data_IF_411721831137
#
_entry.id   IF_411721831137
#
_cell.length_a   1.000
_cell.length_b   1.000
_cell.length_c   1.000
_cell.angle_alpha   90.00
_cell.angle_beta   90.00
_cell.angle_gamma   90.00
#
_symmetry.space_group_name_H-M   'P 1'
#
loop_
_entity.id
_entity.type
_entity.pdbx_description
1 polymer ?
#
# COMPACT_ATOMS: atom_id res chain seq x y z
N UNK A 1 53.60 20.57 -23.80
CA UNK A 1 53.54 19.86 -22.29
C UNK A 1 52.05 20.13 -21.71
N UNK A 2 51.83 18.68 -21.41
CA UNK A 2 50.01 19.07 -20.71
C UNK A 2 50.45 19.15 -19.24
N UNK A 3 49.77 20.60 -18.89
CA UNK A 3 50.02 20.57 -17.24
C UNK A 3 49.00 19.46 -16.81
N UNK A 4 49.30 18.84 -15.71
CA UNK A 4 48.31 17.77 -14.81
C UNK A 4 48.63 17.86 -13.82
N UNK A 5 47.30 17.66 -12.96
CA UNK A 5 47.43 17.19 -11.49
C UNK A 5 47.42 15.73 -10.81
N UNK A 6 48.40 15.44 -10.07
CA UNK A 6 48.82 13.90 -9.49
C UNK A 6 48.00 14.06 -8.69
N UNK A 7 47.06 13.02 -8.26
CA UNK A 7 46.55 12.64 -7.14
C UNK A 7 46.77 11.36 -6.44
N UNK A 8 47.77 11.18 -5.05
CA UNK A 8 48.73 10.06 -4.84
C UNK A 8 47.53 9.11 -4.12
N UNK A 9 47.43 7.12 -4.36
CA UNK A 9 46.91 6.32 -3.37
C UNK A 9 48.20 6.34 -2.51
N UNK A 10 47.92 6.82 -1.00
CA UNK A 10 48.75 6.15 0.21
C UNK A 10 48.16 4.20 0.97
N UNK A 11 49.23 4.36 1.15
CA UNK A 11 48.69 2.97 2.37
C UNK A 11 49.87 2.93 2.60
N UNK A 12 49.74 3.27 4.82
CA UNK A 12 50.99 3.74 5.48
C UNK A 12 51.61 4.49 5.26
N UNK A 13 51.37 5.60 4.67
CA UNK A 13 52.68 6.56 4.21
C UNK A 13 52.93 6.61 2.66
N UNK A 14 52.90 5.38 1.88
CA UNK A 14 53.78 4.89 0.96
C UNK A 14 52.50 4.74 -0.54
N UNK A 15 52.97 5.57 -0.73
CA UNK A 15 52.55 5.65 -2.58
C UNK A 15 51.99 4.50 -3.57
N UNK A 16 51.63 3.78 -3.49
CA UNK A 16 51.39 2.66 -4.40
C UNK A 16 50.27 2.62 -5.57
N UNK A 17 50.02 4.12 -6.20
CA UNK A 17 48.99 4.00 -7.08
C UNK A 17 49.06 5.56 -7.42
N UNK A 18 48.66 6.16 -8.41
CA UNK A 18 48.75 7.47 -8.81
C UNK A 18 47.17 7.83 -9.38
N UNK A 19 46.47 8.49 -9.57
CA UNK A 19 45.64 9.19 -10.76
C UNK A 19 46.39 10.18 -10.75
N UNK A 20 46.34 11.11 -12.74
CA UNK A 20 46.62 12.04 -13.15
C UNK A 20 45.75 12.51 -13.76
N UNK A 21 45.19 13.98 -13.74
CA UNK A 21 44.59 14.43 -14.28
C UNK A 21 44.80 15.48 -15.44
N UNK A 22 44.41 15.54 -16.46
CA UNK A 22 44.95 17.25 -17.25
C UNK A 22 44.41 17.93 -16.90
N UNK A 23 44.92 19.08 -17.02
CA UNK A 23 44.19 20.62 -16.21
C UNK A 23 43.53 21.00 -17.80
N UNK A 24 44.20 20.88 -18.64
CA UNK A 24 43.82 21.54 -20.02
C UNK A 24 42.72 21.10 -20.83
N UNK A 25 42.91 19.63 -21.23
CA UNK A 25 41.78 18.70 -21.78
C UNK A 25 41.19 17.28 -21.24
N UNK A 26 40.36 17.05 -21.24
CA UNK A 26 39.55 16.00 -20.46
C UNK A 26 40.26 14.72 -20.92
N UNK A 27 41.01 14.52 -20.03
CA UNK A 27 42.35 13.25 -19.87
C UNK A 27 42.56 12.57 -18.59
N UNK A 28 42.33 11.38 -18.28
CA UNK A 28 43.45 10.81 -17.15
C UNK A 28 44.18 9.99 -17.60
N UNK A 29 44.97 9.51 -16.66
CA UNK A 29 45.69 8.18 -16.35
C UNK A 29 46.21 8.05 -15.15
N UNK A 30 46.68 6.50 -15.29
CA UNK A 30 46.50 6.00 -13.74
C UNK A 30 48.40 5.25 -13.77
N UNK A 31 48.70 5.27 -12.67
CA UNK A 31 49.95 4.67 -12.18
C UNK A 31 49.57 3.36 -11.28
N UNK A 32 49.96 2.44 -11.34
CA UNK A 32 49.05 1.54 -9.93
C UNK A 32 47.65 1.75 -10.68
N UNK A 33 46.94 0.46 -9.53
CA UNK A 33 45.53 0.28 -9.70
C UNK A 33 45.11 0.83 -8.12
N UNK A 34 44.57 1.71 -8.53
CA UNK A 34 43.99 2.32 -7.10
C UNK A 34 42.87 1.70 -6.62
N UNK A 35 43.29 0.66 -5.46
CA UNK A 35 41.90 -0.62 -4.67
C UNK A 35 41.72 0.09 -2.94
N UNK A 36 41.45 1.24 -3.01
CA UNK A 36 41.20 1.61 -1.22
C UNK A 36 40.36 3.26 -1.47
N UNK A 37 39.92 3.74 -0.95
CA UNK A 37 39.71 5.13 -0.85
C UNK A 37 41.12 6.35 -0.96
N UNK A 38 40.75 6.97 -1.96
CA UNK A 38 41.85 8.36 -1.94
C UNK A 38 41.79 9.19 0.00
N UNK A 39 42.96 9.46 -0.07
CA UNK A 39 43.44 10.61 1.46
C UNK A 39 42.86 9.60 2.51
N UNK A 40 43.07 7.87 2.89
CA UNK A 40 42.58 6.77 3.35
C UNK A 40 43.74 6.89 4.80
N UNK A 41 45.07 7.19 4.37
CA UNK A 41 45.70 7.46 5.87
C UNK A 41 45.74 8.15 6.61
N UNK A 42 44.54 9.23 6.14
CA UNK A 42 44.14 10.33 7.10
C UNK A 42 42.85 10.64 7.92
N UNK A 43 42.26 9.39 7.89
CA UNK A 43 41.00 8.70 8.36
C UNK A 43 41.03 8.49 10.23
N UNK A 44 40.67 9.45 10.87
CA UNK A 44 40.27 9.65 11.80
C UNK A 44 38.98 8.98 12.32
N UNK A 45 38.74 7.83 12.59
CA UNK A 45 37.62 6.71 13.16
C UNK A 45 36.60 7.71 14.09
N UNK A 46 37.11 8.36 15.19
CA UNK A 46 36.68 8.77 16.04
C UNK A 46 35.73 10.33 15.15
N UNK A 47 35.53 10.51 14.33
CA UNK A 47 35.04 11.34 13.10
C UNK A 47 34.22 11.01 12.55
N UNK A 48 33.11 11.80 11.72
CA UNK A 48 32.43 11.51 10.97
C UNK A 48 33.33 10.99 9.34
N UNK A 49 32.63 10.16 8.88
CA UNK A 49 33.54 9.88 7.33
C UNK A 49 32.59 10.56 6.00
N UNK A 50 33.19 11.09 5.65
CA UNK A 50 32.67 11.92 4.31
C UNK A 50 33.16 10.81 3.17
N UNK A 51 32.64 10.34 1.80
CA UNK A 51 32.93 10.05 1.30
C UNK A 51 31.97 9.96 -0.35
N UNK A 52 33.30 11.15 -1.04
CA UNK A 52 33.16 11.39 -2.22
C UNK A 52 33.28 10.75 -2.92
N UNK A 53 32.59 10.72 -4.62
CA UNK A 53 32.48 10.62 -5.75
C UNK A 53 34.00 10.58 -6.51
N UNK A 54 34.67 11.87 -6.61
CA UNK A 54 35.54 12.31 -6.81
C UNK A 54 36.80 12.76 -6.26
N UNK A 55 38.33 12.92 -6.37
CA UNK A 55 39.17 13.31 -5.71
C UNK A 55 39.24 14.67 -5.33
N UNK A 56 38.78 15.36 -6.63
CA UNK A 56 38.31 17.07 -6.58
C UNK A 56 37.29 17.45 -5.39
N UNK A 57 36.39 16.27 -5.67
CA UNK A 57 34.95 17.10 -4.14
C UNK A 57 36.06 16.52 -2.98
N UNK A 58 36.44 15.46 -2.93
CA UNK A 58 37.20 15.49 -1.37
C UNK A 58 38.09 16.49 -1.18
N UNK A 59 38.75 16.83 -2.19
CA UNK A 59 39.46 18.51 -1.85
C UNK A 59 38.57 20.08 -1.80
N UNK A 60 37.60 19.60 -2.06
CA UNK A 60 36.09 20.88 -1.99
C UNK A 60 36.20 20.90 -0.45
N UNK A 61 36.27 19.50 0.08
CA UNK A 61 35.19 19.29 0.96
C UNK A 61 36.46 19.60 2.04
N UNK A 62 37.92 19.31 2.00
CA UNK A 62 39.30 19.60 2.75
C UNK A 62 39.06 20.85 2.81
N UNK A 63 38.77 21.88 1.43
CA UNK A 63 39.38 22.79 1.34
C UNK A 63 38.37 24.19 2.25
N UNK A 64 37.02 23.58 2.46
CA UNK A 64 36.04 24.48 3.26
C UNK A 64 36.03 23.83 4.48
N UNK A 65 36.92 23.37 4.92
CA UNK A 65 37.82 22.83 6.72
C UNK A 65 36.84 22.02 6.89
N UNK A 66 36.39 20.86 6.57
CA UNK A 66 34.93 19.70 6.77
C UNK A 66 36.39 18.81 7.93
N UNK A 67 37.74 18.60 7.51
CA UNK A 67 38.82 18.26 8.10
C UNK A 67 39.10 18.53 9.92
N UNK A 68 38.01 19.77 10.38
CA UNK A 68 38.11 20.06 11.41
C UNK A 68 37.04 18.97 11.91
N UNK A 69 35.94 18.96 11.65
CA UNK A 69 34.88 18.01 12.00
C UNK A 69 34.67 16.71 11.32
N UNK A 70 35.03 16.36 10.29
CA UNK A 70 34.68 15.03 9.95
C UNK A 70 36.27 14.61 8.76
N UNK A 71 36.26 13.27 8.70
CA UNK A 71 37.12 12.84 7.82
C UNK A 71 37.01 12.73 6.34
N UNK A 72 37.55 13.13 5.46
CA UNK A 72 37.37 12.98 3.76
C UNK A 72 37.97 12.00 3.38
N UNK A 73 37.42 11.32 2.16
CA UNK A 73 37.77 10.61 1.38
C UNK A 73 36.93 10.53 -0.17
N UNK A 74 37.23 9.68 -1.03
CA UNK A 74 36.79 9.86 -1.69
C UNK A 74 37.21 7.77 -2.51
N UNK A 75 36.11 7.40 -3.84
CA UNK A 75 36.19 6.43 -4.09
C UNK A 75 37.11 6.84 -5.22
N UNK A 76 37.74 5.53 -5.55
CA UNK A 76 38.98 5.06 -6.07
C UNK A 76 38.47 4.84 -7.97
N UNK A 77 37.19 4.63 -7.92
CA UNK A 77 36.72 4.45 -9.12
C UNK A 77 35.24 5.25 -9.80
N UNK A 78 34.96 5.61 -10.49
CA UNK A 78 33.69 6.62 -10.97
C UNK A 78 32.61 5.52 -10.67
N UNK A 79 31.09 6.44 -10.91
CA UNK A 79 30.14 5.70 -10.40
C UNK A 79 29.80 4.59 -11.67
N UNK A 80 28.54 4.09 -10.84
CA UNK A 80 28.22 2.65 -11.28
C UNK A 80 26.87 2.65 -12.25
N UNK A 81 27.04 2.22 -12.91
CA UNK A 81 25.43 2.48 -13.52
C UNK A 81 24.44 1.96 -13.72
N UNK A 82 24.19 0.83 -12.44
CA UNK A 82 23.33 -0.16 -12.57
C UNK A 82 23.27 -0.69 -10.91
N UNK A 83 22.07 -0.19 -9.94
CA UNK A 83 22.48 -1.18 -8.76
C UNK A 83 21.81 -2.75 -9.11
N UNK A 84 22.52 -3.40 -8.24
CA UNK A 84 21.76 -4.79 -8.41
C UNK A 84 21.15 -5.53 -7.30
N UNK A 85 20.33 -6.19 -8.13
CA UNK A 85 19.39 -6.34 -6.60
C UNK A 85 19.82 -7.18 -5.68
N UNK A 86 19.51 -7.32 -4.11
CA UNK A 86 19.98 -7.57 -3.41
C UNK A 86 19.87 -9.17 -3.03
N UNK A 87 19.39 -9.92 -3.92
CA UNK A 87 19.24 -11.22 -4.18
C UNK A 87 20.65 -11.96 -5.24
N UNK A 88 21.45 -11.18 -5.72
CA UNK A 88 22.13 -11.84 -6.63
C UNK A 88 23.77 -10.55 -6.22
N UNK A 89 23.77 -9.98 -5.31
CA UNK A 89 25.22 -9.08 -4.59
C UNK A 89 26.08 -9.74 -4.22
N UNK A 90 26.81 -10.22 -5.33
CA UNK A 90 28.12 -10.98 -4.78
C UNK A 90 29.23 -10.46 -3.95
N UNK A 91 29.79 -10.67 -2.77
CA UNK A 91 30.78 -10.12 -1.42
C UNK A 91 31.75 -9.42 -2.56
N UNK A 92 32.12 -10.44 -4.08
CA UNK A 92 33.01 -10.45 -4.44
C UNK A 92 33.01 -9.44 -5.96
N UNK A 93 32.36 -7.87 -5.93
CA UNK A 93 32.32 -7.38 -6.64
C UNK A 93 33.54 -6.49 -7.03
N UNK A 94 34.50 -6.49 -7.84
CA UNK A 94 35.66 -5.98 -8.33
C UNK A 94 35.42 -4.33 -7.91
N UNK A 95 34.40 -3.40 -8.38
CA UNK A 95 34.14 -2.60 -8.39
C UNK A 95 33.96 -1.94 -7.05
N UNK A 96 33.33 -2.60 -5.85
CA UNK A 96 33.55 -2.24 -4.50
C UNK A 96 34.52 -2.55 -3.46
N UNK A 97 35.53 -3.01 -4.85
CA UNK A 97 36.80 -3.81 -3.37
C UNK A 97 37.70 -2.63 -2.83
N UNK A 98 37.61 -1.86 -2.67
CA UNK A 98 38.10 0.02 -1.96
C UNK A 98 36.71 -0.40 -0.63
N UNK A 99 35.89 -0.95 -0.31
CA UNK A 99 34.99 -1.23 0.92
C UNK A 99 35.63 -2.10 1.64
N UNK A 100 35.34 -3.43 1.01
CA UNK A 100 36.26 -4.49 1.31
C UNK A 100 37.52 -4.28 2.32
N UNK A 101 38.38 -3.79 1.55
CA UNK A 101 40.01 -3.09 1.92
C UNK A 101 40.01 -2.17 3.17
N UNK A 102 38.57 -1.45 3.18
CA UNK A 102 38.26 -0.11 4.49
C UNK A 102 37.71 -1.32 5.59
N UNK A 103 37.02 -2.49 5.26
CA UNK A 103 35.83 -2.65 5.97
C UNK A 103 36.03 -2.69 7.86
N UNK A 104 37.39 -2.95 8.22
CA UNK A 104 37.61 -2.23 9.53
C UNK A 104 37.59 -1.38 10.21
N UNK A 105 38.32 -0.03 9.43
CA UNK A 105 37.90 1.03 9.32
C UNK A 105 36.35 1.66 9.44
N UNK A 106 35.85 1.12 8.43
CA UNK A 106 34.68 1.37 8.22
C UNK A 106 33.55 0.56 9.72
N UNK A 107 33.78 -0.02 10.13
CA UNK A 107 33.00 -0.37 11.03
C UNK A 107 33.34 -0.17 12.36
N UNK A 108 34.58 0.52 12.85
CA UNK A 108 34.87 1.77 13.49
C UNK A 108 34.18 3.17 13.65
N UNK A 109 34.16 3.27 12.49
CA UNK A 109 32.89 4.49 12.09
C UNK A 109 31.96 4.53 12.76
N UNK A 110 31.37 5.21 12.97
CA UNK A 110 29.79 5.85 13.69
C UNK A 110 28.70 6.40 12.68
N UNK A 111 29.57 7.43 11.79
CA UNK A 111 28.91 8.28 10.95
C UNK A 111 29.62 8.25 9.83
N UNK A 112 28.47 7.42 8.43
CA UNK A 112 29.56 7.92 7.12
C UNK A 112 28.63 8.41 6.39
N UNK A 113 28.76 9.84 5.89
CA UNK A 113 27.98 10.84 4.53
C UNK A 113 28.64 11.01 3.73
N UNK A 114 27.49 10.41 2.82
CA UNK A 114 27.85 10.14 1.46
C UNK A 114 27.72 11.37 0.73
N UNK A 115 28.52 11.47 -0.26
CA UNK A 115 28.51 13.01 -0.91
C UNK A 115 28.95 12.33 -2.33
N UNK A 116 27.95 11.45 -3.28
CA UNK A 116 28.38 11.32 -4.42
C UNK A 116 27.79 12.36 -5.22
N UNK A 117 27.47 12.54 -7.10
CA UNK A 117 27.32 13.62 -7.68
C UNK A 117 25.65 13.64 -7.38
N UNK A 118 24.75 14.24 -7.67
CA UNK A 118 22.90 14.25 -7.65
C UNK A 118 22.76 13.76 -9.50
N UNK A 119 23.26 13.52 -10.08
CA UNK A 119 22.95 12.62 -11.01
C UNK A 119 22.79 10.89 -10.95
N UNK A 120 22.10 10.40 -11.87
CA UNK A 120 21.65 8.89 -12.01
C UNK A 120 22.43 8.34 -11.42
N UNK A 121 23.52 8.13 -11.85
CA UNK A 121 25.06 7.39 -11.58
C UNK A 121 25.48 7.32 -10.35
N UNK A 122 25.81 9.25 -9.89
CA UNK A 122 25.77 8.82 -8.57
C UNK A 122 25.23 8.38 -7.48
N UNK A 123 24.07 8.37 -7.95
CA UNK A 123 23.02 8.23 -6.73
C UNK A 123 23.13 6.82 -6.57
N UNK A 124 22.70 5.83 -7.57
CA UNK A 124 23.01 4.56 -7.83
C UNK A 124 24.49 4.12 -6.92
N UNK A 125 25.17 4.97 -7.08
CA UNK A 125 26.67 4.78 -6.07
C UNK A 125 26.68 4.85 -4.83
N UNK A 126 26.09 5.63 -4.66
CA UNK A 126 25.29 6.07 -3.12
C UNK A 126 24.76 5.03 -2.75
N UNK A 127 23.30 4.54 -3.19
CA UNK A 127 22.74 3.77 -2.67
C UNK A 127 23.19 2.02 -2.73
N UNK A 128 24.30 2.00 -3.37
CA UNK A 128 25.03 0.64 -3.45
C UNK A 128 26.44 0.59 -2.22
N UNK A 129 26.41 2.00 -2.24
CA UNK A 129 27.73 2.05 -0.89
C UNK A 129 26.90 2.01 0.41
N UNK A 130 25.89 2.60 0.71
CA UNK A 130 24.74 2.48 1.73
C UNK A 130 24.56 1.08 2.17
N UNK A 131 23.94 0.74 1.21
CA UNK A 131 23.57 -1.17 1.39
C UNK A 131 24.39 -1.82 1.86
N UNK A 132 26.19 -1.43 1.45
CA UNK A 132 27.16 -2.36 1.95
C UNK A 132 27.66 -1.84 3.37
N UNK A 133 27.84 -0.72 3.17
CA UNK A 133 28.30 0.12 4.75
C UNK A 133 27.19 -0.05 5.98
N UNK A 134 25.73 -0.42 5.55
CA UNK A 134 24.81 -0.24 6.41
C UNK A 134 23.70 1.06 6.07
N UNK A 135 22.97 1.19 5.79
CA UNK A 135 22.07 2.20 6.12
C UNK A 135 22.08 3.58 7.29
N UNK A 136 21.63 2.31 8.47
CA UNK A 136 21.71 2.91 9.96
C UNK A 136 22.42 3.59 10.29
N UNK A 137 23.76 3.56 9.53
CA UNK A 137 24.91 4.82 10.00
C UNK A 137 25.08 5.90 8.65
N UNK A 138 24.84 5.49 7.48
CA UNK A 138 24.52 6.26 6.25
C UNK A 138 23.67 7.39 5.88
N UNK A 139 24.52 8.45 6.03
CA UNK A 139 23.68 9.89 5.65
C UNK A 139 24.43 10.39 4.10
N UNK A 140 23.67 10.92 3.45
CA UNK A 140 23.60 11.57 2.07
C UNK A 140 23.53 13.52 2.48
N UNK A 141 24.41 14.12 1.25
CA UNK A 141 24.82 15.11 1.21
C UNK A 141 23.44 15.45 0.18
N UNK A 142 22.83 16.53 0.44
CA UNK A 142 21.62 17.16 -0.82
C UNK A 142 22.22 18.23 -0.97
N UNK A 143 22.56 18.18 -2.25
CA UNK A 143 22.98 19.79 -3.02
C UNK A 143 22.34 20.44 -3.51
N UNK A 144 22.29 21.52 -3.63
CA UNK A 144 21.58 22.99 -4.15
C UNK A 144 21.16 22.58 -5.50
N UNK A 145 19.74 22.92 -6.09
CA UNK A 145 19.54 22.37 -7.89
C UNK A 145 20.12 22.56 -8.36
N UNK A 146 20.85 23.50 -8.85
CA UNK A 146 21.89 24.61 -9.26
C UNK A 146 23.33 23.58 -9.21
N UNK A 147 23.65 22.71 -8.57
CA UNK A 147 25.12 22.32 -7.71
C UNK A 147 24.57 20.85 -8.50
N UNK A 148 25.80 20.10 -9.23
CA UNK A 148 26.07 18.78 -9.18
C UNK A 148 26.80 17.94 -8.31
N UNK A 149 27.77 18.66 -7.90
CA UNK A 149 28.89 17.78 -6.61
C UNK A 149 29.31 19.03 -5.88
N UNK A 150 30.17 18.70 -4.84
CA UNK A 150 30.79 19.51 -4.07
C UNK A 150 31.40 20.93 -4.57
N UNK A 151 32.31 20.21 -5.67
CA UNK A 151 33.30 22.05 -6.43
C UNK A 151 32.20 22.94 -6.96
N UNK A 152 30.84 22.17 -7.66
CA UNK A 152 29.92 23.23 -8.13
C UNK A 152 29.68 24.06 -7.16
N UNK A 153 29.36 23.55 -5.98
CA UNK A 153 29.08 24.30 -4.31
C UNK A 153 30.23 25.72 -4.09
N UNK A 154 31.43 25.06 -4.02
CA UNK A 154 32.01 26.16 -4.12
C UNK A 154 32.21 26.80 -5.20
N UNK A 155 32.14 26.69 -6.03
CA UNK A 155 32.17 27.33 -7.29
C UNK A 155 31.41 28.53 -7.89
N UNK A 156 30.21 28.25 -7.05
CA UNK A 156 29.01 28.77 -7.56
C UNK A 156 28.24 29.38 -5.99
N UNK A 157 28.75 28.81 -5.39
CA UNK A 157 28.15 29.41 -3.93
C UNK A 157 29.18 29.94 -3.10
N UNK A 158 29.66 29.10 -2.37
CA UNK A 158 31.08 29.75 -0.81
C UNK A 158 31.35 28.16 -0.84
N UNK A 159 32.40 28.03 0.00
CA UNK A 159 33.13 27.25 1.07
C UNK A 159 32.23 26.89 2.59
N UNK A 160 31.79 28.17 3.14
CA UNK A 160 30.60 28.04 4.20
C UNK A 160 29.69 27.68 3.30
N UNK A 161 29.18 27.57 2.10
CA UNK A 161 28.02 26.72 2.15
C UNK A 161 27.73 25.55 1.58
N UNK A 162 28.88 25.08 1.36
CA UNK A 162 29.33 23.31 1.35
C UNK A 162 29.39 22.83 2.64
N UNK A 163 30.47 23.64 3.33
CA UNK A 163 30.38 23.44 4.93
C UNK A 163 28.89 22.97 5.78
N UNK A 164 28.43 24.08 5.39
CA UNK A 164 26.87 23.87 6.39
C UNK A 164 26.27 22.70 5.89
N UNK A 165 26.31 22.15 4.36
CA UNK A 165 25.86 20.49 3.89
C UNK A 165 26.20 19.73 5.00
N UNK A 166 27.45 19.37 5.49
CA UNK A 166 28.02 18.39 6.38
C UNK A 166 26.70 18.36 7.85
N UNK A 167 26.20 19.52 8.25
CA UNK A 167 25.32 19.90 9.30
C UNK A 167 23.72 19.06 9.44
N UNK A 168 23.98 19.24 7.21
CA UNK A 168 22.41 19.52 6.88
C UNK A 168 22.00 17.93 6.30
N UNK A 169 23.14 17.11 6.17
CA UNK A 169 23.42 16.08 5.48
C UNK A 169 21.52 15.27 6.38
N UNK A 170 21.09 14.63 5.77
CA UNK A 170 19.82 13.91 5.53
C UNK A 170 20.26 12.28 5.59
N UNK A 171 19.68 11.51 7.08
CA UNK A 171 19.83 9.87 7.06
C UNK A 171 19.39 9.62 5.75
N UNK A 172 20.06 8.23 5.60
CA UNK A 172 19.72 7.69 4.26
C UNK A 172 18.41 6.74 4.45
N UNK A 173 17.61 6.70 3.55
CA UNK A 173 16.15 6.13 3.90
C UNK A 173 16.32 4.64 3.86
N UNK A 174 15.73 4.41 5.14
CA UNK A 174 15.55 2.50 5.69
C UNK A 174 13.62 2.86 5.00
N UNK A 175 13.84 1.69 4.38
CA UNK A 175 12.62 0.95 3.70
C UNK A 175 11.66 0.71 5.05
N UNK A 176 10.82 1.08 5.66
CA UNK A 176 9.93 1.05 6.44
C UNK A 176 10.41 1.56 7.48
N UNK A 177 11.03 2.27 7.32
CA UNK A 177 11.39 3.13 8.92
C UNK A 177 11.45 4.46 8.56
N UNK A 178 10.34 5.47 8.75
CA UNK A 178 9.98 6.86 8.84
C UNK A 178 10.47 7.46 9.79
N UNK A 179 10.77 8.92 9.43
CA UNK A 179 10.46 9.96 10.52
C UNK A 179 9.27 10.17 11.06
N UNK A 180 8.76 10.71 11.91
CA UNK A 180 7.25 11.26 12.62
C UNK A 180 7.28 12.57 11.20
N UNK A 181 8.11 13.18 11.36
CA UNK A 181 7.68 14.64 10.29
C UNK A 181 7.41 14.43 8.95
N UNK A 182 7.69 13.21 8.82
CA UNK A 182 7.22 12.38 7.25
C UNK A 182 5.63 13.03 7.22
N UNK A 183 5.00 12.56 8.43
CA UNK A 183 3.66 12.68 8.45
C UNK A 183 2.86 13.42 8.56
N UNK A 184 3.53 14.26 9.07
CA UNK A 184 3.24 16.05 9.17
C UNK A 184 1.93 16.86 7.98
N UNK A 185 2.21 16.56 7.29
CA UNK A 185 1.24 17.25 6.39
C UNK A 185 0.47 16.03 6.25
N UNK A 186 0.00 15.13 6.25
CA UNK A 186 -1.17 14.24 6.71
C UNK A 186 -1.80 14.59 7.88
N UNK A 187 -1.33 14.80 8.87
CA UNK A 187 -1.67 15.00 10.05
C UNK A 187 -2.27 16.44 10.58
N UNK A 188 -1.54 17.80 9.42
CA UNK A 188 -2.11 19.17 9.53
C UNK A 188 -3.79 18.48 8.29
N UNK A 189 -3.60 17.73 7.24
CA UNK A 189 -5.05 17.75 6.89
C UNK A 189 -5.98 17.32 7.75
N UNK A 190 -5.88 15.85 8.28
CA UNK A 190 -6.37 15.44 9.55
C UNK A 190 -7.04 16.43 10.14
N UNK A 191 -6.40 17.16 10.55
CA UNK A 191 -6.37 17.76 11.66
C UNK A 191 -7.22 19.46 11.30
N UNK A 192 -7.38 19.85 10.00
CA UNK A 192 -8.02 20.48 9.09
C UNK A 192 -9.66 20.05 8.63
N UNK A 193 -9.72 18.90 8.33
CA UNK A 193 -10.54 18.08 7.32
C UNK A 193 -11.58 17.65 8.13
N UNK A 194 -10.73 17.03 9.55
CA UNK A 194 -11.32 15.78 10.71
C UNK A 194 -11.15 14.50 10.28
N UNK A 195 -11.24 13.27 10.90
CA UNK A 195 -11.43 12.32 10.31
C UNK A 195 -12.87 12.09 9.73
N UNK A 196 -13.10 12.09 8.28
CA UNK A 196 -13.96 11.97 7.16
C UNK A 196 -14.73 10.87 7.67
N UNK A 197 -16.02 10.70 8.18
CA UNK A 197 -16.90 9.75 8.16
C UNK A 197 -16.68 9.08 6.70
N UNK A 198 -17.02 7.61 6.65
CA UNK A 198 -16.68 7.30 5.10
C UNK A 198 -17.88 7.44 4.37
N UNK A 199 -17.58 6.70 2.94
CA UNK A 199 -18.94 6.95 2.06
C UNK A 199 -20.16 6.26 2.72
N UNK A 200 -21.49 6.89 2.56
CA UNK A 200 -22.84 6.76 2.58
C UNK A 200 -22.78 4.94 2.09
N UNK A 201 -23.40 3.99 2.45
CA UNK A 201 -24.01 2.46 1.72
C UNK A 201 -24.55 3.03 0.98
N UNK A 202 -25.83 4.29 1.44
CA UNK A 202 -26.76 4.24 0.78
C UNK A 202 -28.21 4.11 1.23
N UNK A 203 -27.89 3.62 2.75
CA UNK A 203 -28.77 3.63 3.92
C UNK A 203 -28.63 4.14 5.15
N UNK A 204 -29.23 5.29 5.45
CA UNK A 204 -29.01 6.16 6.35
C UNK A 204 -28.54 5.50 7.89
N UNK A 205 -29.87 4.32 8.10
CA UNK A 205 -29.97 3.14 9.46
C UNK A 205 -28.81 2.17 9.06
N UNK A 206 -28.18 1.83 8.21
CA UNK A 206 -27.03 1.31 7.95
C UNK A 206 -25.55 1.78 8.43
N UNK A 207 -25.65 3.86 8.15
CA UNK A 207 -24.55 4.14 8.14
C UNK A 207 -24.25 4.95 9.23
N UNK A 208 -25.14 4.92 10.43
CA UNK A 208 -24.87 4.62 12.31
C UNK A 208 -24.08 3.76 12.41
N UNK A 209 -24.30 2.71 11.57
CA UNK A 209 -23.28 1.28 12.17
C UNK A 209 -22.10 0.88 11.42
N UNK A 210 -22.53 1.40 10.12
CA UNK A 210 -21.03 0.76 9.26
C UNK A 210 -21.47 1.99 7.89
N UNK A 211 -19.95 3.00 7.62
CA UNK A 211 -19.68 3.30 6.95
C UNK A 211 -18.48 3.18 5.63
N UNK A 212 -18.48 3.42 4.53
CA UNK A 212 -17.31 2.34 3.76
C UNK A 212 -16.05 3.18 3.55
N UNK A 213 -15.08 3.40 3.80
CA UNK A 213 -13.92 3.88 4.52
C UNK A 213 -13.02 2.86 3.28
N UNK A 214 -11.93 3.41 2.71
CA UNK A 214 -10.71 3.09 1.68
C UNK A 214 -10.11 2.63 2.83
N UNK A 215 -8.61 1.79 1.96
CA UNK A 215 -7.84 1.40 2.97
C UNK A 215 -7.95 0.31 4.78
N UNK A 216 -9.25 -0.25 4.25
CA UNK A 216 -9.82 -1.05 5.09
C UNK A 216 -10.31 -1.89 4.64
N UNK A 217 -10.48 -3.04 5.18
CA UNK A 217 -11.01 -4.69 5.20
C UNK A 217 -12.05 -4.82 5.92
N UNK A 218 -13.15 -5.20 5.66
CA UNK A 218 -14.68 -5.43 5.89
C UNK A 218 -14.87 -7.10 5.80
N UNK A 219 -14.91 -7.76 6.85
CA UNK A 219 -15.70 -8.89 6.68
C UNK A 219 -17.43 -9.07 6.71
N UNK A 220 -17.43 -9.75 5.79
CA UNK A 220 -19.07 -10.20 5.92
C UNK A 220 -19.36 -11.69 5.83
N UNK A 221 -19.90 -11.59 7.07
CA UNK A 221 -20.45 -12.90 7.19
C UNK A 221 -22.20 -13.44 7.35
N UNK A 222 -22.48 -14.57 7.60
CA UNK A 222 -23.63 -15.20 7.19
C UNK A 222 -24.17 -16.54 7.27
N UNK A 223 -25.07 -16.81 7.57
CA UNK A 223 -25.74 -18.01 6.81
C UNK A 223 -25.71 -18.35 5.48
N UNK A 224 -25.40 -19.80 4.81
CA UNK A 224 -26.14 -19.63 3.65
C UNK A 224 -27.30 -19.28 2.99
N UNK A 225 -27.59 -18.48 1.85
CA UNK A 225 -28.77 -18.15 1.16
C UNK A 225 -29.58 -17.11 2.37
N UNK A 226 -28.39 -16.40 3.21
CA UNK A 226 -29.00 -15.01 4.19
C UNK A 226 -28.86 -13.56 3.39
N UNK A 227 -28.54 -14.20 2.24
CA UNK A 227 -28.35 -12.14 1.14
C UNK A 227 -26.87 -11.79 1.46
N UNK A 228 -26.10 -11.89 1.79
CA UNK A 228 -25.03 -11.34 1.95
C UNK A 228 -24.06 -10.55 0.69
N UNK A 229 -23.80 -11.35 -0.37
CA UNK A 229 -23.63 -11.25 -2.06
C UNK A 229 -24.63 -10.18 -2.43
N UNK A 230 -26.02 -10.39 -2.10
CA UNK A 230 -26.83 -9.39 -2.68
C UNK A 230 -27.00 -7.61 -1.78
N UNK A 231 -26.32 -7.80 -0.54
CA UNK A 231 -26.35 -6.78 -0.01
C UNK A 231 -24.89 -6.10 -0.27
N UNK A 232 -23.82 -6.92 -0.45
CA UNK A 232 -22.80 -6.30 -1.11
C UNK A 232 -22.76 -5.60 -2.39
N UNK A 233 -23.62 -6.49 -3.44
CA UNK A 233 -24.11 -5.67 -4.89
C UNK A 233 -24.88 -4.38 -4.49
N UNK A 234 -25.79 -4.26 -3.50
CA UNK A 234 -25.99 -3.38 -4.02
C UNK A 234 -25.66 -2.13 -2.70
N UNK A 235 -24.59 -1.84 -2.28
CA UNK A 235 -23.53 -1.59 -1.82
C UNK A 235 -22.81 -0.75 -2.85
N UNK A 236 -22.35 -1.84 -3.65
CA UNK A 236 -21.84 -1.61 -4.80
C UNK A 236 -22.62 -0.66 -5.79
N UNK A 237 -23.19 -0.84 -6.03
CA UNK A 237 -24.42 -0.65 -6.98
C UNK A 237 -25.20 1.07 -6.38
N UNK A 238 -24.92 1.41 -5.32
CA UNK A 238 -25.45 2.51 -4.00
C UNK A 238 -24.01 3.86 -4.62
N UNK A 239 -22.82 3.19 -4.20
CA UNK A 239 -21.52 3.35 -4.66
C UNK A 239 -21.15 4.20 -5.68
N UNK A 240 -21.58 3.17 -6.81
CA UNK A 240 -21.14 3.36 -8.31
C UNK A 240 -21.89 4.73 -9.04
N UNK A 241 -23.37 4.78 -7.83
CA UNK A 241 -24.47 5.68 -8.55
C UNK A 241 -23.85 7.09 -7.96
N UNK A 242 -24.10 6.97 -6.58
CA UNK A 242 -23.45 8.11 -5.61
C UNK A 242 -22.15 8.69 -5.75
N UNK A 243 -21.44 8.12 -6.43
CA UNK A 243 -20.08 8.51 -5.83
C UNK A 243 -18.94 8.20 -6.80
N UNK A 244 -19.37 7.72 -8.29
CA UNK A 244 -18.96 7.17 -8.85
C UNK A 244 -17.25 5.70 -9.02
N UNK A 245 -18.09 5.39 -7.92
CA UNK A 245 -17.33 4.19 -7.65
C UNK A 245 -16.82 2.98 -8.71
N UNK A 246 -15.59 2.75 -8.95
CA UNK A 246 -15.39 1.18 -9.76
C UNK A 246 -15.10 -0.06 -8.73
N UNK A 247 -15.30 -0.89 -9.02
CA UNK A 247 -14.97 -2.31 -8.00
C UNK A 247 -14.24 -3.31 -8.83
N UNK A 248 -13.64 -4.02 -8.11
CA UNK A 248 -13.32 -5.48 -8.76
C UNK A 248 -13.64 -6.40 -8.10
N UNK A 249 -14.84 -7.28 -9.02
CA UNK A 249 -15.66 -8.28 -8.31
C UNK A 249 -14.86 -9.87 -8.40
N UNK A 250 -14.33 -10.29 -7.46
CA UNK A 250 -14.01 -11.91 -7.71
C UNK A 250 -15.14 -12.90 -7.00
N UNK A 251 -16.16 -13.50 -7.75
CA UNK A 251 -17.38 -13.83 -7.36
C UNK A 251 -16.99 -15.04 -7.46
N UNK A 252 -16.72 -16.52 -7.01
CA UNK A 252 -16.54 -17.67 -7.40
C UNK A 252 -17.84 -18.49 -7.38
N UNK A 253 -18.65 -17.84 -6.69
CA UNK A 253 -20.50 -18.99 -6.61
C UNK A 253 -21.04 -18.93 -8.18
N UNK A 254 -21.44 -17.00 -7.96
CA UNK A 254 -22.15 -16.86 -9.55
C UNK A 254 -21.59 -16.72 -10.70
N UNK A 255 -21.89 -17.41 -11.63
CA UNK A 255 -21.61 -17.46 -12.92
C UNK A 255 -21.60 -15.40 -13.51
N UNK A 256 -21.12 -15.24 -13.98
CA UNK A 256 -20.36 -13.56 -14.12
C UNK A 256 -21.67 -13.44 -15.07
N UNK A 257 -22.48 -13.92 -15.97
CA UNK A 257 -23.88 -13.66 -16.32
C UNK A 257 -24.80 -13.39 -15.46
N UNK A 258 -24.73 -14.11 -14.44
CA UNK A 258 -26.08 -14.01 -13.55
C UNK A 258 -25.82 -12.94 -12.98
N UNK A 259 -24.72 -12.72 -11.97
CA UNK A 259 -24.13 -11.76 -11.33
C UNK A 259 -24.49 -10.26 -11.89
N UNK A 260 -24.27 -10.49 -13.40
CA UNK A 260 -24.68 -8.93 -14.29
C UNK A 260 -25.64 -8.57 -14.52
N UNK A 261 -26.84 -9.89 -14.28
CA UNK A 261 -28.02 -9.29 -14.51
C UNK A 261 -28.43 -9.34 -12.84
N UNK A 262 -28.17 -9.57 -12.41
CA UNK A 262 -28.44 -8.78 -10.80
C UNK A 262 -27.70 -7.52 -10.71
N UNK A 263 -26.82 -7.08 -10.83
CA UNK A 263 -26.49 -5.86 -10.69
C UNK A 263 -27.47 -4.79 -11.13
N UNK A 264 -27.80 -4.83 -12.50
CA UNK A 264 -28.40 -4.56 -13.40
C UNK A 264 -29.90 -4.24 -12.64
N UNK A 265 -30.48 -5.41 -12.30
CA UNK A 265 -31.89 -5.05 -11.79
C UNK A 265 -32.37 -4.63 -10.33
N UNK A 266 -30.77 -4.40 -10.00
CA UNK A 266 -30.38 -3.50 -8.55
C UNK A 266 -30.46 -2.22 -8.95
N UNK A 267 -29.71 -1.87 -10.28
CA UNK A 267 -29.47 -0.33 -10.66
C UNK A 267 -30.65 0.42 -11.33
N UNK A 268 -31.28 -0.26 -11.63
CA UNK A 268 -32.74 -0.14 -12.56
C UNK A 268 -33.70 -0.67 -11.62
N UNK A 269 -34.15 -1.07 -11.02
CA UNK A 269 -35.13 -1.60 -9.70
C UNK A 269 -36.29 -1.91 -10.24
N UNK A 270 -36.00 -2.66 -11.23
CA UNK A 270 -37.33 -3.96 -12.00
C UNK A 270 -35.98 -4.95 -12.41
N UNK A 271 -37.32 -5.89 -12.45
CA UNK A 271 -36.76 -7.38 -12.63
C UNK A 271 -36.18 -7.57 -14.02
N UNK A 272 -34.81 -8.55 -13.80
CA UNK A 272 -34.90 -8.80 -15.21
C UNK A 272 -34.81 -9.93 -16.19
N UNK A 273 -35.67 -10.82 -15.36
CA UNK A 273 -36.72 -11.77 -16.21
C UNK A 273 -38.33 -11.35 -15.95
N UNK A 274 -39.09 -11.74 -17.05
CA UNK A 274 -40.20 -12.02 -17.47
C UNK A 274 -41.16 -12.56 -15.54
N UNK A 275 -41.79 -11.82 -15.28
CA UNK A 275 -42.74 -12.73 -13.87
C UNK A 275 -44.41 -11.41 -13.67
N UNK A 276 -44.62 -11.76 -12.92
CA UNK A 276 -46.08 -10.37 -12.20
C UNK A 276 -45.78 -9.31 -12.24
N UNK A 277 -44.67 -8.99 -12.66
CA UNK A 277 -43.85 -7.15 -12.76
C UNK A 277 -43.24 -7.37 -14.11
N UNK A 278 -43.51 -6.04 -14.97
CA UNK A 278 -42.86 -5.86 -16.31
C UNK A 278 -41.05 -5.81 -15.72
N UNK A 279 -40.81 -6.44 -16.82
CA UNK A 279 -39.26 -6.96 -16.88
C UNK A 279 -38.76 -4.96 -17.51
N UNK A 280 -37.03 -5.20 -17.58
CA UNK A 280 -36.50 -4.53 -18.22
C UNK A 280 -36.59 -4.18 -19.18
N UNK A 281 -36.93 -3.18 -20.25
CA UNK A 281 -36.81 -2.78 -21.61
C UNK A 281 -35.20 -3.07 -22.07
N UNK A 282 -35.42 -3.30 -23.51
CA UNK A 282 -34.49 -3.49 -24.22
C UNK A 282 -33.22 -2.06 -23.87
N UNK A 283 -34.03 -1.17 -24.06
CA UNK A 283 -32.88 0.23 -23.87
C UNK A 283 -32.51 0.30 -22.21
N UNK A 284 -33.37 0.09 -20.92
CA UNK A 284 -32.97 -0.11 -20.04
C UNK A 284 -31.55 -1.30 -19.61
N UNK A 285 -31.75 -2.55 -20.09
CA UNK A 285 -30.86 -3.33 -20.37
C UNK A 285 -29.67 -3.06 -21.09
N UNK A 286 -29.70 -2.08 -22.29
CA UNK A 286 -28.53 -1.66 -22.92
C UNK A 286 -27.80 -0.34 -22.15
N UNK A 287 -28.62 0.23 -21.39
CA UNK A 287 -27.83 1.88 -20.25
C UNK A 287 -27.57 0.89 -18.96
N UNK A 288 -28.38 -0.39 -18.48
CA UNK A 288 -27.60 -1.24 -17.68
C UNK A 288 -26.08 -1.51 -17.70
N UNK A 289 -25.77 -2.41 -19.20
CA UNK A 289 -24.61 -2.63 -19.94
C UNK A 289 -23.62 -1.60 -19.62
N UNK A 290 -23.43 -0.42 -20.30
CA UNK A 290 -22.93 0.66 -19.73
C UNK A 290 -22.76 1.09 -18.68
N UNK A 291 -23.79 1.08 -17.79
CA UNK A 291 -23.49 1.48 -16.72
C UNK A 291 -22.37 0.20 -15.55
N UNK A 292 -22.78 -1.05 -16.30
CA UNK A 292 -21.58 -2.03 -15.64
C UNK A 292 -20.16 -1.75 -15.93
N UNK A 293 -20.43 -1.45 -17.44
CA UNK A 293 -19.08 -1.59 -18.46
C UNK A 293 -17.98 -0.32 -17.68
N UNK A 294 -19.14 0.73 -17.14
CA UNK A 294 -18.10 1.80 -16.26
C UNK A 294 -17.70 1.51 -14.68
N UNK A 295 -17.99 0.93 -14.23
CA UNK A 295 -18.23 0.44 -12.77
C UNK A 295 -17.71 -0.63 -12.49
N UNK A 296 -17.63 -1.83 -12.87
CA UNK A 296 -17.53 -3.42 -12.74
C UNK A 296 -16.24 -3.94 -13.62
N UNK A 297 -15.66 -4.35 -12.75
CA UNK A 297 -14.18 -5.50 -13.10
C UNK A 297 -14.37 -6.83 -12.70
N UNK A 298 -14.40 -8.05 -13.54
CA UNK A 298 -14.59 -8.97 -13.33
C UNK A 298 -13.27 -9.85 -12.78
N UNK A 299 -12.76 -10.42 -11.48
CA UNK A 299 -11.64 -10.74 -12.02
C UNK A 299 -12.51 -12.74 -11.79
N UNK A 300 -12.34 -13.42 -12.60
CA UNK A 300 -12.39 -14.76 -13.44
C UNK A 300 -11.64 -15.47 -14.01
N UNK A 301 -11.61 -16.68 -13.65
CA UNK A 301 -10.66 -17.55 -14.52
C UNK A 301 -11.69 -18.58 -14.86
N UNK A 302 -11.20 -18.49 -16.28
CA UNK A 302 -12.21 -19.48 -17.18
C UNK A 302 -11.64 -20.93 -17.55
N UNK A 303 -10.28 -21.48 -16.98
CA UNK A 303 -9.88 -22.77 -16.70
C UNK A 303 -10.61 -23.35 -15.65
N UNK A 304 -11.00 -22.83 -14.41
CA UNK A 304 -11.98 -23.32 -13.06
C UNK A 304 -10.75 -23.72 -12.44
N UNK A 305 -9.58 -23.40 -12.44
CA UNK A 305 -8.28 -23.19 -11.56
C UNK A 305 -8.53 -22.15 -10.34
N UNK A 306 -8.13 -22.76 -9.06
CA UNK A 306 -8.38 -21.96 -7.57
C UNK A 306 -6.92 -21.17 -8.41
N UNK A 307 -7.16 -19.99 -7.56
CA UNK A 307 -6.24 -18.67 -8.13
C UNK A 307 -5.70 -18.95 -6.03
N UNK A 308 -4.27 -18.82 -6.48
CA UNK A 308 -3.70 -18.69 -5.08
C UNK A 308 -4.11 -17.22 -4.52
N UNK A 309 -3.95 -16.40 -3.50
CA UNK A 309 -3.62 -14.90 -2.89
C UNK A 309 -3.03 -14.27 -3.35
N UNK A 310 -2.01 -14.92 -4.29
CA UNK A 310 -0.88 -13.76 -4.81
C UNK A 310 -1.14 -13.48 -6.37
N UNK A 311 -1.44 -14.34 -6.89
CA UNK A 311 -1.97 -14.58 -8.16
C UNK A 311 -3.44 -13.80 -8.15
N UNK A 312 -4.57 -13.55 -7.23
CA UNK A 312 -5.72 -12.66 -7.41
C UNK A 312 -5.59 -11.55 -7.27
N UNK A 313 -4.27 -10.96 -5.76
CA UNK A 313 -4.16 -9.86 -5.64
C UNK A 313 -3.38 -8.66 -6.54
N UNK A 314 -2.52 -10.06 -7.75
CA UNK A 314 -1.84 -9.47 -8.70
C UNK A 314 -3.14 -8.81 -9.44
N UNK A 315 -3.69 -9.51 -10.34
CA UNK A 315 -4.73 -9.08 -11.22
C UNK A 315 -5.97 -8.04 -10.79
N UNK A 316 -6.31 -7.62 -8.91
CA UNK A 316 -6.58 -6.34 -8.43
C UNK A 316 -5.91 -5.29 -8.67
N UNK A 317 -4.49 -5.45 -8.20
CA UNK A 317 -3.23 -4.59 -8.67
C UNK A 317 -3.56 -4.07 -9.94
N UNK A 318 -3.86 -4.59 -10.66
CA UNK A 318 -3.69 -4.06 -12.64
C UNK A 318 -4.92 -3.45 -12.32
N UNK A 319 -6.21 -3.86 -11.87
CA UNK A 319 -7.27 -3.42 -11.94
C UNK A 319 -7.52 -1.86 -10.96
N UNK A 320 -6.71 -1.57 -10.52
CA UNK A 320 -6.60 -0.32 -9.27
C UNK A 320 -6.03 0.31 -10.58
N UNK A 321 -4.73 0.22 -10.71
CA UNK A 321 -4.04 1.00 -11.51
C UNK A 321 -4.36 1.49 -13.30
N UNK A 322 -5.17 0.46 -13.57
CA UNK A 322 -5.16 0.65 -14.66
C UNK A 322 -7.03 1.38 -15.04
N UNK A 323 -7.73 0.78 -14.38
CA UNK A 323 -9.01 1.09 -14.12
C UNK A 323 -9.64 1.86 -13.07
N UNK A 324 -8.30 2.47 -12.09
CA UNK A 324 -8.99 3.40 -10.91
C UNK A 324 -9.76 2.62 -9.85
N UNK A 325 -10.21 1.74 -9.66
CA UNK A 325 -10.78 0.84 -9.02
C UNK A 325 -10.88 0.83 -7.28
N UNK A 326 -11.59 1.13 -6.88
CA UNK A 326 -11.55 1.83 -5.38
C UNK A 326 -12.19 1.03 -4.38
N UNK A 327 -12.56 -0.21 -4.57
CA UNK A 327 -12.72 -1.18 -3.58
C UNK A 327 -12.93 -2.48 -4.50
N UNK A 328 -12.90 -3.39 -3.53
CA UNK A 328 -13.13 -4.94 -4.12
C UNK A 328 -13.87 -6.02 -3.27
N UNK A 329 -14.24 -6.96 -3.84
CA UNK A 329 -14.95 -8.19 -3.43
C UNK A 329 -14.61 -9.23 -3.45
N UNK A 330 -14.40 -10.26 -2.35
CA UNK A 330 -14.06 -11.26 -2.40
C UNK A 330 -15.07 -12.06 -2.00
N UNK A 331 -15.87 -13.18 -2.72
CA UNK A 331 -16.66 -13.67 -2.44
C UNK A 331 -17.03 -15.51 -3.17
N UNK A 332 -16.76 -16.19 -1.97
CA UNK A 332 -16.28 -16.03 -1.04
C UNK A 332 -14.30 -16.29 -0.74
N UNK A 333 -14.00 -16.11 0.80
CA UNK A 333 -12.43 -16.49 0.56
C UNK A 333 -12.37 -17.92 0.37
N UNK A 334 -13.15 -18.77 0.47
CA UNK A 334 -12.99 -20.72 0.42
C UNK A 334 -12.64 -21.14 -0.74
N UNK A 335 -12.42 -20.38 -1.78
CA UNK A 335 -12.56 -20.81 -3.08
C UNK A 335 -10.96 -20.22 -2.97
N UNK A 336 -10.28 -19.12 -2.43
CA UNK A 336 -8.71 -19.14 -2.20
C UNK A 336 -7.43 -20.47 -1.99
N UNK A 337 -7.10 -21.03 -3.24
CA UNK A 337 -5.97 -21.93 -2.72
C UNK A 337 -5.14 -22.20 -1.80
N UNK A 338 -5.43 -23.11 -0.72
CA UNK A 338 -4.90 -23.20 0.05
C UNK A 338 -3.52 -24.00 0.22
N UNK A 339 -2.50 -23.92 0.11
CA UNK A 339 -1.53 -24.79 0.26
C UNK A 339 -1.56 -25.86 1.07
N UNK A 340 -0.99 -27.20 0.55
CA UNK A 340 -1.05 -28.68 1.19
C UNK A 340 -0.91 -28.33 2.80
N UNK A 341 0.24 -28.25 2.72
CA UNK A 341 1.00 -28.34 3.78
C UNK A 341 0.71 -27.02 5.31
N UNK A 342 -0.03 -26.25 5.05
CA UNK A 342 -0.72 -24.92 5.85
C UNK A 342 -1.78 -24.87 6.84
N UNK A 343 -1.68 -24.94 7.44
CA UNK A 343 -2.84 -24.98 8.63
C UNK A 343 -3.81 -24.37 7.88
N UNK A 344 -5.17 -24.48 8.46
CA UNK A 344 -6.25 -23.31 7.78
C UNK A 344 -5.78 -21.86 8.89
N UNK A 345 -5.60 -22.03 10.13
CA UNK A 345 -5.32 -20.65 11.28
C UNK A 345 -4.37 -20.01 10.61
N UNK A 346 -3.27 -20.72 10.44
CA UNK A 346 -2.08 -20.28 9.77
C UNK A 346 -2.31 -19.46 8.39
N UNK A 347 -2.77 -19.85 7.35
CA UNK A 347 -3.56 -19.58 6.54
C UNK A 347 -4.40 -18.15 6.45
N UNK A 348 -5.76 -18.67 6.88
CA UNK A 348 -6.32 -17.39 7.20
C UNK A 348 -5.75 -16.46 7.46
N UNK A 349 -4.67 -16.34 8.69
CA UNK A 349 -4.31 -15.47 9.50
C UNK A 349 -2.64 -14.70 8.09
N UNK A 350 -2.42 -15.51 7.31
CA UNK A 350 -1.45 -14.88 6.36
C UNK A 350 -2.38 -14.41 5.26
N UNK A 351 -3.96 -14.89 4.71
CA UNK A 351 -4.37 -14.48 4.07
C UNK A 351 -4.63 -13.07 4.04
N UNK A 352 -5.51 -12.81 5.55
CA UNK A 352 -6.16 -11.42 6.28
C UNK A 352 -5.02 -10.46 6.18
N UNK A 353 -3.79 -10.43 6.88
CA UNK A 353 -2.78 -10.00 6.89
C UNK A 353 -2.37 -9.75 5.43
N UNK A 354 -2.46 -10.55 4.15
CA UNK A 354 -1.66 -9.97 2.94
C UNK A 354 -2.79 -8.87 2.46
N UNK A 355 -4.05 -9.30 2.28
CA UNK A 355 -5.27 -8.81 2.01
C UNK A 355 -5.05 -7.39 2.60
N UNK A 356 -4.93 -7.05 3.65
CA UNK A 356 -5.14 -5.68 4.57
C UNK A 356 -4.31 -4.60 4.20
N UNK A 357 -2.71 -5.32 3.98
CA UNK A 357 -1.69 -4.63 3.45
C UNK A 357 -1.82 -4.74 2.52
N UNK A 358 -2.07 -4.82 1.25
CA UNK A 358 -2.60 -4.48 -0.09
C UNK A 358 -4.30 -3.67 0.36
N UNK A 359 -4.97 -3.47 1.00
CA UNK A 359 -5.75 -2.05 1.38
C UNK A 359 -5.47 -1.13 1.74
N UNK A 360 -4.23 -1.59 2.24
CA UNK A 360 -3.83 0.38 2.86
C UNK A 360 -2.87 0.38 1.51
N UNK A 361 -1.72 0.05 0.91
CA UNK A 361 -1.08 -0.13 0.14
C UNK A 361 -1.59 0.78 -1.30
N UNK A 362 -2.67 0.15 -1.75
CA UNK A 362 -3.27 0.68 -2.74
C UNK A 362 -4.75 1.41 -3.05
N UNK A 363 -5.00 2.17 -1.17
CA UNK A 363 -5.91 3.08 -0.90
C UNK A 363 -7.40 2.31 -1.43
N UNK A 364 -7.47 1.27 -1.30
CA UNK A 364 -9.04 0.30 -1.41
C UNK A 364 -9.84 -0.07 -0.80
N UNK A 365 -10.84 -0.15 -0.37
CA UNK A 365 -11.51 -1.00 0.36
C UNK A 365 -11.89 -2.42 0.11
N UNK A 366 -11.63 -3.52 0.94
CA UNK A 366 -12.12 -4.83 0.61
C UNK A 366 -12.94 -5.41 1.45
N UNK A 367 -14.52 -5.92 0.65
CA UNK A 367 -15.36 -7.09 0.87
C UNK A 367 -14.90 -8.20 1.16
N UNK A 368 -14.81 -8.81 2.00
CA UNK A 368 -14.18 -10.21 2.15
C UNK A 368 -15.32 -10.92 2.75
N UNK A 369 -16.05 -11.84 2.25
CA UNK A 369 -17.34 -12.64 2.43
C UNK A 369 -16.45 -14.52 3.06
N UNK A 370 -17.16 -14.32 4.24
CA UNK A 370 -16.43 -15.55 4.95
C UNK A 370 -17.84 -16.33 5.52
N UNK A 371 -18.13 -17.41 5.52
CA UNK A 371 -18.82 -18.42 5.71
C UNK A 371 -18.80 -18.87 7.03
N UNK A 372 -19.83 -19.04 8.33
CA UNK A 372 -19.38 -19.59 9.39
C UNK A 372 -19.71 -21.07 9.11
N UNK A 373 -18.95 -21.69 10.51
CA UNK A 373 -19.16 -22.69 11.02
C UNK A 373 -20.57 -23.57 10.78
N UNK A 374 -20.92 -24.71 11.12
CA UNK A 374 -22.35 -25.52 11.44
C UNK A 374 -22.63 -24.70 12.67
N UNK A 375 -23.78 -24.27 12.30
CA UNK A 375 -24.37 -23.46 13.96
C UNK A 375 -25.39 -24.52 14.61
N UNK A 376 -25.38 -24.53 15.60
CA UNK A 376 -26.67 -25.04 16.60
C UNK A 376 -27.79 -24.05 16.39
N UNK A 377 -28.79 -24.87 16.30
CA UNK A 377 -30.17 -24.32 16.19
C UNK A 377 -30.10 -23.77 18.30
N UNK A 378 -31.18 -22.55 18.55
CA UNK A 378 -31.39 -22.15 19.88
C UNK A 378 -32.35 -22.94 20.44
N UNK A 379 -33.18 -22.84 21.72
CA UNK A 379 -33.61 -23.70 22.09
C UNK A 379 -35.24 -23.16 21.58
N UNK A 380 -35.39 -22.35 20.86
CA UNK A 380 -36.43 -21.88 20.17
C UNK A 380 -36.83 -22.24 18.63
N UNK A 381 -35.94 -23.13 18.21
CA UNK A 381 -35.74 -24.00 17.53
C UNK A 381 -34.94 -22.98 16.10
N UNK A 382 -35.05 -21.88 16.11
CA UNK A 382 -33.81 -20.66 15.41
C UNK A 382 -32.31 -20.48 15.30
N UNK A 383 -31.74 -20.55 14.28
CA UNK A 383 -30.45 -20.40 14.32
C UNK A 383 -29.91 -19.07 14.59
N UNK A 384 -28.72 -18.42 15.68
CA UNK A 384 -28.74 -17.08 15.66
C UNK A 384 -27.83 -16.68 14.87
N UNK A 385 -27.90 -14.91 14.59
CA UNK A 385 -26.55 -14.17 13.50
C UNK A 385 -25.17 -15.14 13.90
N UNK A 386 -24.56 -15.39 12.79
CA UNK A 386 -22.98 -15.86 13.31
C UNK A 386 -22.61 -14.57 13.15
N UNK A 387 -21.28 -14.54 14.44
CA UNK A 387 -20.62 -13.54 14.66
C UNK A 387 -19.05 -14.05 14.44
N UNK A 388 -18.26 -13.04 14.00
CA UNK A 388 -16.80 -13.44 14.13
C UNK A 388 -16.37 -14.64 14.37
N UNK A 389 -16.28 -15.54 15.90
CA UNK A 389 -15.85 -16.28 16.40
C UNK A 389 -16.56 -17.76 15.75
N UNK A 390 -18.16 -17.61 15.14
CA UNK A 390 -18.45 -18.33 14.52
C UNK A 390 -17.62 -19.02 13.09
N UNK A 391 -16.78 -17.91 12.47
CA UNK A 391 -16.26 -18.56 11.15
C UNK A 391 -15.28 -19.26 11.21
N UNK A 392 -14.81 -20.14 10.46
CA UNK A 392 -13.88 -20.92 10.45
C UNK A 392 -12.46 -20.42 10.60
N UNK A 393 -11.54 -20.90 11.60
CA UNK A 393 -9.89 -20.03 11.82
C UNK A 393 -10.36 -18.52 12.56
N UNK A 394 -11.43 -18.24 13.14
CA UNK A 394 -12.42 -17.50 13.93
C UNK A 394 -11.70 -16.14 14.52
N UNK A 395 -10.57 -16.55 15.02
CA UNK A 395 -10.39 -15.51 16.18
C UNK A 395 -9.23 -14.47 15.58
N UNK A 396 -8.59 -15.36 13.80
CA UNK A 396 -8.18 -13.97 13.19
C UNK A 396 -9.24 -13.38 12.36
N UNK A 397 -10.57 -13.67 12.14
CA UNK A 397 -11.11 -12.95 11.38
C UNK A 397 -11.64 -11.62 12.59
N UNK A 398 -11.90 -12.03 13.53
CA UNK A 398 -12.00 -11.19 14.27
C UNK A 398 -10.78 -9.82 14.57
N UNK A 399 -9.59 -10.18 14.91
CA UNK A 399 -8.43 -9.68 15.33
C UNK A 399 -7.85 -8.68 14.04
N UNK A 400 -7.88 -9.21 13.08
CA UNK A 400 -7.36 -8.22 11.86
C UNK A 400 -8.60 -7.84 10.90
N UNK A 401 -9.66 -7.88 10.89
CA UNK A 401 -10.59 -7.33 10.31
C UNK A 401 -10.56 -5.79 10.72
N UNK A 402 -11.15 -4.55 9.87
CA UNK A 402 -11.47 -3.35 10.38
C UNK A 402 -12.91 -3.23 10.64
N UNK A 403 -13.73 -4.05 10.03
CA UNK A 403 -15.24 -3.45 10.09
C UNK A 403 -15.89 -4.87 10.08
N UNK A 404 -17.12 -5.36 10.46
CA UNK A 404 -17.17 -7.01 10.93
C UNK A 404 -19.08 -6.63 10.72
N UNK A 405 -19.58 -7.27 9.48
CA UNK A 405 -20.75 -7.33 9.54
C UNK A 405 -21.33 -9.21 9.72
N UNK A 406 -22.39 -8.76 10.03
CA UNK A 406 -23.27 -10.57 9.57
C UNK A 406 -24.65 -9.58 9.11
N UNK A 407 -24.83 -10.66 7.78
CA UNK A 407 -26.34 -10.46 7.35
C UNK A 407 -27.31 -11.07 7.52
N UNK A 408 -28.51 -11.54 7.95
CA UNK A 408 -29.40 -12.40 8.43
C UNK A 408 -30.60 -12.06 8.12
N UNK A 409 -31.10 -13.45 7.46
CA UNK A 409 -32.54 -13.44 7.88
C UNK A 409 -33.30 -14.55 8.52
N UNK A 410 -33.88 -13.83 9.57
CA UNK A 410 -34.20 -14.57 10.92
C UNK A 410 -35.34 -15.84 10.48
N UNK A 411 -36.33 -15.26 9.19
CA UNK A 411 -37.45 -16.04 8.44
C UNK A 411 -37.26 -15.89 7.00
N UNK A 412 -36.32 -16.51 6.23
CA UNK A 412 -36.27 -16.31 4.74
C UNK A 412 -37.65 -16.64 3.59
N UNK A 413 -38.40 -17.97 4.62
CA UNK A 413 -38.94 -18.32 4.16
C UNK A 413 -40.63 -17.61 4.12
N UNK A 414 -40.87 -16.70 5.09
CA UNK A 414 -41.83 -15.71 5.16
C UNK A 414 -41.74 -14.76 5.29
N UNK A 415 -40.87 -13.36 5.85
CA UNK A 415 -40.39 -12.50 5.83
C UNK A 415 -39.70 -12.24 5.14
N UNK A 416 -39.62 -10.81 4.27
CA UNK A 416 -38.33 -9.96 3.71
C UNK A 416 -37.53 -9.27 4.44
N UNK A 417 -37.69 -9.45 5.80
CA UNK A 417 -36.99 -8.89 6.54
C UNK A 417 -35.19 -9.11 6.66
N UNK A 418 -34.41 -8.66 6.84
CA UNK A 418 -32.86 -8.33 6.64
C UNK A 418 -32.65 -8.01 8.00
N UNK A 419 -31.71 -8.51 8.76
CA UNK A 419 -30.93 -7.78 9.28
C UNK A 419 -29.25 -7.49 9.34
N UNK A 420 -29.14 -6.52 9.51
CA UNK A 420 -27.44 -5.89 9.11
C UNK A 420 -26.83 -6.07 10.74
N UNK A 421 -26.03 -6.90 10.97
CA UNK A 421 -25.25 -6.65 12.71
C UNK A 421 -23.66 -5.77 12.27
N UNK A 422 -23.47 -5.21 12.64
CA UNK A 422 -22.40 -4.58 13.18
C UNK A 422 -21.58 -5.35 13.97
N UNK A 423 -20.83 -6.41 14.00
CA UNK A 423 -19.92 -6.54 15.68
C UNK A 423 -18.61 -5.89 16.00
N UNK A 424 -18.17 -5.48 14.69
CA UNK A 424 -17.21 -4.79 14.66
C UNK A 424 -16.77 -3.51 14.13
N UNK A 425 -16.41 -2.85 14.93
CA UNK A 425 -16.34 -1.42 14.18
C UNK A 425 -14.67 -0.60 14.74
N UNK A 426 -13.57 -0.57 14.04
CA UNK A 426 -12.25 0.02 14.66
C UNK A 426 -12.05 1.39 15.12
N UNK A 427 -12.81 2.01 14.26
CA UNK A 427 -12.85 3.13 14.54
C UNK A 427 -14.39 4.35 14.61
N UNK A 428 -14.19 4.85 15.69
CA UNK A 428 -16.02 5.47 16.30
C UNK A 428 -16.63 6.34 14.95
N UNK A 429 -15.30 6.90 13.91
CA UNK A 429 -16.11 7.53 12.93
C UNK A 429 -16.05 6.82 12.29
N UNK A 430 -16.21 5.52 11.57
CA UNK A 430 -16.41 4.94 10.92
C UNK A 430 -18.54 4.68 10.92
N UNK A 431 -18.20 3.86 12.49
CA UNK A 431 -19.51 3.69 13.03
C UNK A 431 -19.25 3.07 14.07
N UNK A 432 -20.53 2.37 14.39
CA UNK A 432 -20.43 1.53 15.85
C UNK A 432 -20.94 0.34 16.25
N UNK A 433 -20.88 -0.61 16.85
CA UNK A 433 -21.24 -2.08 17.37
C UNK A 433 -22.56 -1.70 17.02
N UNK A 434 -23.70 -2.57 16.98
CA UNK A 434 -25.24 -2.37 16.42
C UNK A 434 -25.91 -3.16 15.55
N UNK A 435 -27.00 -3.53 15.34
CA UNK A 435 -28.02 -3.90 14.69
C UNK A 435 -29.15 -2.72 13.65
N UNK A 436 -29.33 -3.16 12.29
CA UNK A 436 -30.10 -2.29 11.65
C UNK A 436 -30.82 -3.57 11.13
N UNK A 437 -32.68 -3.03 10.75
CA UNK A 437 -32.99 -3.96 9.93
C UNK A 437 -33.46 -3.23 8.40
N UNK A 438 -33.03 -3.58 7.29
CA UNK A 438 -33.37 -3.65 5.94
C UNK A 438 -34.82 -5.09 5.84
N UNK A 439 -35.56 -4.16 4.68
CA UNK A 439 -36.63 -4.69 3.72
C UNK A 439 -36.51 -4.78 2.48
N UNK A 440 -36.29 -6.75 2.39
CA UNK A 440 -35.49 -7.35 0.84
C UNK A 440 -36.61 -7.54 -0.02
N UNK A 441 -36.92 -6.91 -1.45
CA UNK A 441 -37.55 -6.86 -2.29
C UNK A 441 -36.76 -7.98 -3.27
N UNK A 442 -37.55 -9.49 -3.26
CA UNK A 442 -37.08 -10.11 -4.35
C UNK A 442 -37.09 -10.37 -5.41
N UNK A 443 -38.05 -9.39 -5.88
CA UNK A 443 -38.47 -9.08 -7.16
C UNK A 443 -37.32 -8.49 -8.30
N UNK A 444 -36.61 -7.00 -7.25
CA UNK A 444 -36.06 -6.07 -8.06
C UNK A 444 -34.42 -6.65 -7.33
N UNK A 445 -34.43 -7.82 -6.64
CA UNK A 445 -33.00 -7.71 -5.44
C UNK A 445 -32.30 -6.74 -4.60
N UNK A 446 -33.66 -5.83 -4.16
CA UNK A 446 -32.94 -4.72 -3.83
C UNK A 446 -33.11 -4.77 -2.76
N UNK A 447 -32.63 -3.65 -1.34
CA UNK A 447 -33.02 -3.28 -0.12
C UNK A 447 -33.74 -2.16 -0.07
N UNK A 448 -34.51 -1.94 0.95
CA UNK A 448 -34.49 -0.72 1.65
C UNK A 448 -34.66 -0.55 3.14
N UNK A 449 -35.00 0.65 3.92
CA UNK A 449 -34.65 0.63 5.25
C UNK A 449 -36.03 0.06 5.74
N UNK A 450 -36.33 -0.88 6.67
CA UNK A 450 -37.14 -1.17 7.02
C UNK A 450 -38.60 -0.53 7.82
N UNK A 451 -39.58 -0.04 7.31
CA UNK A 451 -40.51 0.90 7.93
C UNK A 451 -40.99 -0.05 8.37
N UNK A 452 -41.38 -0.03 9.82
CA UNK A 452 -42.37 -0.82 11.16
C UNK A 452 -43.86 -0.61 10.27
N UNK A 453 -44.75 -1.15 10.15
CA UNK A 453 -46.52 -1.08 10.25
C UNK A 453 -47.01 -0.26 10.92
N UNK A 454 -47.30 1.11 10.13
CA UNK A 454 -48.30 1.95 10.82
C UNK A 454 -49.31 1.51 11.53
N UNK A 455 -49.50 1.15 12.74
CA UNK A 455 -50.92 0.77 13.23
C UNK A 455 -52.27 1.30 12.66
N UNK A 456 -53.13 0.72 12.63
CA UNK A 456 -54.61 1.77 12.09
C UNK A 456 -54.91 2.94 12.93
N UNK A 457 -54.24 3.07 13.89
CA UNK A 457 -54.68 3.92 15.24
C UNK A 457 -53.87 5.14 14.31
N UNK A 458 -52.54 5.26 14.32
CA UNK A 458 -51.68 6.37 13.56
C UNK A 458 -52.17 6.63 12.37
N UNK A 459 -52.80 5.94 11.49
CA UNK A 459 -52.86 6.12 10.11
C UNK A 459 -54.35 7.38 10.72
N UNK A 460 -54.89 7.27 11.23
CA UNK A 460 -56.03 8.12 12.09
C UNK A 460 -55.89 9.39 12.70
N UNK A 461 -54.27 9.38 13.08
CA UNK A 461 -53.85 10.77 13.48
C UNK A 461 -53.38 11.88 12.56
N UNK A 462 -53.03 11.47 11.43
CA UNK A 462 -52.64 12.27 10.15
C UNK A 462 -53.90 12.63 9.30
N UNK A 463 -54.90 12.05 9.51
CA UNK A 463 -56.06 12.18 8.36
C UNK A 463 -56.60 13.68 9.34
N UNK A 464 -56.74 14.92 8.03
CA UNK A 464 -57.33 15.99 8.64
C UNK A 464 -58.73 15.65 8.53
N UNK A 465 -59.09 16.88 9.85
CA UNK A 465 -60.21 17.05 9.94
C UNK A 465 -60.95 17.00 9.36
N UNK A 466 -62.11 16.35 9.57
CA UNK A 466 -63.96 16.83 8.33
C UNK A 466 -64.32 17.66 9.06
#
# INVERSE_FOLDING_TARGET
ETECVMFPYTNRGQVYASKIRSITEKGFACSGSPQSFFNLDRVDTTKPLIICEGELDALSFIECGAEDVASVVSVPNGAVMKVVDEEFAKKDDSKFRFLTNAEEMLEEVEKVIIATDSDTAGQAMAEEMARRIGKHKCFKINYPKDCKDANDVILKKSTIALFDLIDLASAYPVSGLYDASQFYKNLDSLYSDGFGKGESTGFDNVDELYTVVKSQLTIVTGHPSSGKSEFIDQLMVNLAVNKGWKFAVASFENQPEIHLAKIISKYKKKPFFDGLNPRLTKEELDDGKEFIKKHFYFVHQRDGSLSSIDSLLERIRISVLRYGTNAVVIDPYNYIMRPTDEQETAFVSSLLSKIRVFAQTYDIHVWLVAHPTKMMRDSSGKVPPPMAYDISGSAHFFSKTDCGLTIHRPDPANSNITEVHCWKCRYSWVGKQGQTILSYDGLTSTYKPFEPYKGIDELFEDAPDF
#
